data_IF_663187175419
#
_entry.id   IF_663187175419
#
_cell.length_a   1.000
_cell.length_b   1.000
_cell.length_c   1.000
_cell.angle_alpha   90.00
_cell.angle_beta   90.00
_cell.angle_gamma   90.00
#
_symmetry.space_group_name_H-M   'P 1'
#
loop_
_entity.id
_entity.type
_entity.pdbx_description
1 polymer ?
2 polymer ?
3 non-polymer ?
4 water ?
#
# COMPACT_ATOMS: atom_id res chain seq x y z
N UNK A 59 -13.84 -4.74 -1.76
CA UNK A 59 -13.48 -6.18 -1.55
C UNK A 59 -11.96 -6.39 -1.46
N UNK A 60 -11.50 -6.80 -0.27
CA UNK A 60 -10.07 -6.80 0.04
C UNK A 60 -9.34 -8.08 -0.43
N UNK A 61 -8.23 -7.85 -1.12
CA UNK A 61 -7.51 -8.91 -1.82
C UNK A 61 -6.32 -9.36 -1.02
N UNK A 62 -5.90 -8.56 -0.06
CA UNK A 62 -4.88 -8.97 0.88
C UNK A 62 -5.63 -9.47 2.10
N UNK A 63 -5.17 -10.58 2.67
CA UNK A 63 -5.74 -11.06 3.92
C UNK A 63 -5.56 -9.99 5.03
N UNK A 64 -6.63 -9.75 5.80
CA UNK A 64 -6.63 -8.72 6.86
C UNK A 64 -5.54 -8.91 7.92
N UNK A 65 -5.16 -10.14 8.20
CA UNK A 65 -4.21 -10.42 9.28
C UNK A 65 -2.76 -10.15 8.84
N UNK A 66 -2.27 -10.80 7.76
CA UNK A 66 -0.99 -10.34 7.20
C UNK A 66 -0.88 -8.81 7.03
N UNK A 67 -1.94 -8.15 6.56
CA UNK A 67 -1.95 -6.68 6.41
C UNK A 67 -1.90 -5.92 7.73
N UNK A 68 -2.22 -6.60 8.84
CA UNK A 68 -2.41 -5.95 10.11
C UNK A 68 -1.15 -6.05 10.90
N UNK A 69 -0.49 -7.20 10.79
CA UNK A 69 0.80 -7.43 11.37
C UNK A 69 1.74 -6.40 10.79
N UNK A 70 1.83 -6.36 9.47
CA UNK A 70 2.62 -5.35 8.76
C UNK A 70 2.36 -3.94 9.33
N UNK A 71 1.12 -3.48 9.20
CA UNK A 71 0.76 -2.20 9.73
C UNK A 71 1.28 -2.01 11.17
N UNK A 72 1.14 -3.01 12.04
CA UNK A 72 1.55 -2.85 13.43
C UNK A 72 3.06 -2.73 13.48
N UNK A 73 3.77 -3.55 12.70
CA UNK A 73 5.24 -3.56 12.67
C UNK A 73 5.77 -2.20 12.24
N UNK A 74 5.05 -1.63 11.28
CA UNK A 74 5.42 -0.36 10.70
C UNK A 74 5.23 0.71 11.74
N UNK A 75 4.08 0.64 12.42
CA UNK A 75 3.69 1.65 13.38
C UNK A 75 4.66 1.58 14.54
N UNK A 76 4.94 0.37 14.99
CA UNK A 76 5.84 0.14 16.12
C UNK A 76 7.29 0.58 15.83
N UNK A 77 7.71 0.51 14.57
CA UNK A 77 9.05 0.87 14.15
C UNK A 77 9.16 2.41 14.08
N UNK A 78 7.99 3.05 14.05
CA UNK A 78 7.92 4.52 14.08
C UNK A 78 7.76 5.01 15.51
N UNK A 79 6.77 4.48 16.25
CA UNK A 79 6.50 4.94 17.61
C UNK A 79 7.56 4.44 18.56
N UNK A 80 7.99 3.19 18.39
CA UNK A 80 9.23 2.70 18.98
C UNK A 80 9.11 2.56 20.49
N UNK A 81 7.88 2.52 20.98
CA UNK A 81 7.62 2.31 22.40
C UNK A 81 6.33 2.94 22.86
N UNK A 82 5.87 4.01 22.18
CA UNK A 82 4.62 4.66 22.56
C UNK A 82 3.48 3.81 22.07
N UNK A 83 2.56 3.50 22.97
CA UNK A 83 1.54 2.50 22.73
C UNK A 83 0.36 3.26 22.16
N UNK A 84 -0.09 2.84 20.98
CA UNK A 84 -1.34 3.33 20.41
C UNK A 84 -2.28 2.17 20.07
N UNK A 85 -3.57 2.43 20.11
CA UNK A 85 -4.56 1.44 19.72
C UNK A 85 -5.03 1.78 18.32
N UNK A 86 -5.45 0.77 17.58
CA UNK A 86 -6.06 1.00 16.29
C UNK A 86 -7.51 0.56 16.28
N UNK A 87 -8.41 1.50 16.03
CA UNK A 87 -9.79 1.11 15.76
C UNK A 87 -9.81 0.13 14.58
N UNK A 88 -10.64 -0.90 14.66
CA UNK A 88 -10.73 -1.90 13.60
C UNK A 88 -11.05 -1.22 12.30
N UNK A 89 -11.74 -0.09 12.40
CA UNK A 89 -12.20 0.71 11.26
C UNK A 89 -11.10 1.65 10.75
N UNK A 90 -10.06 1.82 11.56
CA UNK A 90 -8.89 2.56 11.14
C UNK A 90 -8.07 1.63 10.26
N UNK A 91 -7.74 0.45 10.75
CA UNK A 91 -7.06 -0.58 9.96
C UNK A 91 -7.75 -0.94 8.66
N UNK A 92 -9.06 -0.96 8.69
CA UNK A 92 -9.82 -1.29 7.51
C UNK A 92 -9.66 -0.17 6.50
N UNK A 93 -9.90 1.07 6.93
CA UNK A 93 -9.83 2.22 6.03
C UNK A 93 -8.47 2.32 5.38
N UNK A 94 -7.44 2.06 6.18
CA UNK A 94 -6.07 2.01 5.76
C UNK A 94 -5.90 0.99 4.65
N UNK A 95 -6.31 -0.25 4.91
CA UNK A 95 -6.20 -1.28 3.90
C UNK A 95 -6.94 -0.94 2.61
N UNK A 96 -8.15 -0.39 2.69
CA UNK A 96 -8.83 0.07 1.47
C UNK A 96 -7.91 0.99 0.68
N UNK A 97 -7.38 1.99 1.37
CA UNK A 97 -6.51 2.97 0.73
C UNK A 97 -5.24 2.32 0.20
N UNK A 98 -4.71 1.35 0.95
CA UNK A 98 -3.51 0.65 0.54
C UNK A 98 -3.77 -0.08 -0.75
N UNK A 99 -4.89 -0.79 -0.79
CA UNK A 99 -5.21 -1.56 -1.97
C UNK A 99 -5.48 -0.66 -3.15
N UNK A 100 -6.31 0.36 -2.93
CA UNK A 100 -6.80 1.24 -3.99
C UNK A 100 -5.65 2.02 -4.61
N UNK A 101 -4.58 2.16 -3.84
CA UNK A 101 -3.44 2.88 -4.33
C UNK A 101 -2.68 1.93 -5.24
N UNK A 102 -2.52 0.69 -4.81
CA UNK A 102 -1.78 -0.28 -5.60
C UNK A 102 -2.45 -0.49 -6.93
N UNK A 103 -3.78 -0.56 -6.92
CA UNK A 103 -4.56 -0.80 -8.11
C UNK A 103 -4.43 0.34 -9.12
N UNK A 104 -4.54 1.59 -8.68
CA UNK A 104 -4.42 2.73 -9.60
C UNK A 104 -2.98 2.79 -10.08
N UNK A 105 -2.04 2.48 -9.16
CA UNK A 105 -0.63 2.52 -9.50
C UNK A 105 -0.34 1.48 -10.56
N UNK A 106 -0.81 0.23 -10.36
CA UNK A 106 -0.83 -0.81 -11.40
C UNK A 106 -1.44 -0.39 -12.75
N UNK A 107 -2.52 0.38 -12.76
CA UNK A 107 -3.14 0.75 -14.05
C UNK A 107 -2.25 1.74 -14.79
N UNK A 108 -1.87 2.81 -14.08
CA UNK A 108 -0.97 3.81 -14.63
C UNK A 108 0.31 3.16 -15.17
N UNK A 109 0.95 2.31 -14.38
CA UNK A 109 2.17 1.64 -14.82
C UNK A 109 1.94 0.78 -16.04
N UNK A 110 0.69 0.35 -16.23
CA UNK A 110 0.35 -0.54 -17.32
C UNK A 110 0.11 0.20 -18.63
N UNK A 111 -0.50 1.37 -18.56
CA UNK A 111 -0.52 2.26 -19.72
C UNK A 111 0.92 2.52 -20.15
N UNK A 112 1.84 2.70 -19.22
CA UNK A 112 3.29 2.77 -19.59
C UNK A 112 3.80 1.55 -20.37
N UNK A 113 3.63 0.35 -19.81
CA UNK A 113 3.90 -0.91 -20.52
C UNK A 113 3.33 -0.90 -21.93
N UNK A 114 2.02 -0.80 -22.06
CA UNK A 114 1.39 -0.67 -23.38
C UNK A 114 2.06 0.35 -24.25
N UNK A 115 2.29 1.52 -23.67
CA UNK A 115 2.98 2.59 -24.35
C UNK A 115 4.31 2.13 -24.89
N UNK A 116 5.06 1.30 -24.15
CA UNK A 116 6.32 0.69 -24.66
C UNK A 116 6.17 -0.48 -25.65
N UNK A 117 4.97 -0.69 -26.20
CA UNK A 117 4.71 -1.84 -27.08
C UNK A 117 4.54 -3.22 -26.43
N UNK A 118 4.88 -3.32 -25.15
CA UNK A 118 4.93 -4.56 -24.38
C UNK A 118 3.55 -4.91 -23.82
N UNK A 119 3.45 -6.09 -23.21
CA UNK A 119 2.22 -6.51 -22.55
C UNK A 119 2.55 -7.03 -21.17
N UNK A 120 3.84 -7.09 -20.85
CA UNK A 120 4.30 -7.57 -19.55
C UNK A 120 4.79 -6.39 -18.70
N UNK A 121 4.17 -6.21 -17.53
CA UNK A 121 4.51 -5.15 -16.62
C UNK A 121 5.91 -5.39 -16.06
N UNK A 122 6.78 -4.38 -16.18
CA UNK A 122 8.18 -4.40 -15.68
C UNK A 122 8.38 -3.44 -14.52
N UNK A 123 9.30 -3.74 -13.60
CA UNK A 123 9.44 -2.72 -12.57
C UNK A 123 9.61 -1.29 -13.14
N UNK A 124 10.23 -1.13 -14.32
CA UNK A 124 10.46 0.23 -14.84
C UNK A 124 9.15 0.93 -15.18
N UNK A 125 8.14 0.17 -15.55
CA UNK A 125 6.80 0.71 -15.71
C UNK A 125 6.28 1.30 -14.40
N UNK A 126 6.35 0.53 -13.31
CA UNK A 126 5.91 1.01 -12.01
C UNK A 126 6.70 2.19 -11.52
N UNK A 127 8.02 2.16 -11.70
CA UNK A 127 8.92 3.23 -11.24
C UNK A 127 8.75 4.53 -12.02
N UNK A 128 8.45 4.42 -13.32
CA UNK A 128 8.24 5.60 -14.15
C UNK A 128 6.98 6.21 -13.64
N UNK A 129 5.94 5.38 -13.46
CA UNK A 129 4.65 5.91 -13.02
C UNK A 129 4.76 6.73 -11.73
N UNK A 130 5.52 6.19 -10.77
CA UNK A 130 5.68 6.85 -9.50
C UNK A 130 6.44 8.12 -9.68
N UNK A 131 7.33 8.14 -10.66
CA UNK A 131 8.23 9.24 -10.86
C UNK A 131 7.41 10.36 -11.44
N UNK A 132 6.43 9.98 -12.23
CA UNK A 132 5.57 10.94 -12.91
C UNK A 132 4.50 11.43 -11.99
N UNK A 133 4.15 10.66 -10.97
CA UNK A 133 3.27 11.16 -9.93
C UNK A 133 3.96 12.15 -8.98
N UNK A 134 5.19 11.86 -8.57
CA UNK A 134 5.96 12.79 -7.72
C UNK A 134 6.07 12.35 -6.28
N UNK B 26 5.02 -8.77 9.09
CA UNK B 26 6.19 -8.55 8.18
C UNK B 26 5.87 -8.66 6.66
N UNK B 27 6.76 -8.10 5.83
CA UNK B 27 6.45 -7.73 4.43
C UNK B 27 6.31 -8.90 3.42
N UNK B 28 7.05 -9.98 3.66
CA UNK B 28 6.97 -11.18 2.81
C UNK B 28 5.65 -11.90 3.03
N UNK B 29 4.88 -11.38 4.00
CA UNK B 29 3.54 -11.87 4.34
C UNK B 29 2.47 -11.33 3.41
N UNK B 30 2.88 -10.45 2.47
CA UNK B 30 2.06 -10.05 1.30
C UNK B 30 2.42 -10.97 0.14
N UNK B 31 1.44 -11.77 -0.26
CA UNK B 31 1.74 -12.99 -1.00
C UNK B 31 1.68 -12.74 -2.48
N UNK B 32 2.49 -13.51 -3.22
CA UNK B 32 2.42 -13.54 -4.66
C UNK B 32 0.98 -13.53 -5.17
N UNK B 33 0.13 -14.47 -4.75
CA UNK B 33 -1.24 -14.43 -5.28
C UNK B 33 -1.94 -13.08 -5.06
N UNK B 34 -1.80 -12.48 -3.87
CA UNK B 34 -2.45 -11.19 -3.59
C UNK B 34 -1.97 -10.15 -4.57
N UNK B 35 -0.68 -10.19 -4.88
CA UNK B 35 -0.14 -9.20 -5.80
C UNK B 35 -0.74 -9.35 -7.20
N UNK B 36 -1.04 -10.58 -7.61
CA UNK B 36 -1.58 -10.79 -8.96
C UNK B 36 -3.02 -10.39 -9.06
N UNK B 37 -3.78 -10.63 -7.98
CA UNK B 37 -5.18 -10.22 -7.94
C UNK B 37 -5.27 -8.67 -8.04
N UNK B 38 -4.46 -7.99 -7.22
CA UNK B 38 -4.29 -6.52 -7.26
C UNK B 38 -3.90 -6.07 -8.66
N UNK B 39 -2.92 -6.74 -9.28
CA UNK B 39 -2.55 -6.36 -10.62
C UNK B 39 -3.71 -6.62 -11.60
N UNK B 40 -4.39 -7.75 -11.44
CA UNK B 40 -5.50 -8.16 -12.31
C UNK B 40 -6.57 -7.09 -12.25
N UNK B 41 -6.92 -6.70 -11.01
CA UNK B 41 -7.94 -5.69 -10.79
C UNK B 41 -7.45 -4.38 -11.42
N UNK B 42 -6.13 -4.18 -11.41
CA UNK B 42 -5.49 -3.03 -12.06
C UNK B 42 -5.36 -3.14 -13.57
N UNK B 43 -5.87 -4.24 -14.14
CA UNK B 43 -5.90 -4.40 -15.60
C UNK B 43 -4.63 -4.98 -16.18
N UNK B 44 -3.62 -5.20 -15.34
CA UNK B 44 -2.36 -5.80 -15.81
C UNK B 44 -2.63 -7.22 -16.30
N UNK B 45 -2.04 -7.61 -17.42
CA UNK B 45 -2.40 -8.89 -18.01
C UNK B 45 -1.34 -9.92 -17.68
N UNK B 46 -0.09 -9.63 -18.04
CA UNK B 46 1.04 -10.43 -17.56
C UNK B 46 1.99 -9.54 -16.72
N UNK B 47 2.79 -10.13 -15.84
CA UNK B 47 3.71 -9.33 -14.99
C UNK B 47 5.09 -10.00 -14.87
N UNK B 48 6.14 -9.22 -14.66
CA UNK B 48 7.43 -9.79 -14.47
C UNK B 48 7.52 -10.39 -13.05
N UNK B 49 8.19 -11.52 -12.94
CA UNK B 49 8.58 -11.99 -11.63
C UNK B 49 9.05 -10.91 -10.68
N UNK B 50 9.56 -9.78 -11.19
CA UNK B 50 10.20 -8.80 -10.26
C UNK B 50 9.21 -7.80 -9.73
N UNK B 51 8.01 -7.79 -10.30
CA UNK B 51 6.91 -7.04 -9.75
C UNK B 51 6.70 -7.38 -8.27
N UNK B 52 6.69 -8.67 -7.91
CA UNK B 52 6.40 -9.08 -6.54
C UNK B 52 7.17 -8.19 -5.55
N UNK B 53 8.51 -8.24 -5.57
CA UNK B 53 9.30 -7.44 -4.62
C UNK B 53 9.16 -5.95 -4.85
N UNK B 54 9.03 -5.52 -6.11
CA UNK B 54 8.76 -4.14 -6.37
C UNK B 54 7.48 -3.73 -5.65
N UNK B 55 6.41 -4.53 -5.75
CA UNK B 55 5.11 -4.12 -5.21
C UNK B 55 5.15 -4.03 -3.70
N UNK B 56 5.89 -4.95 -3.10
CA UNK B 56 6.16 -4.87 -1.70
C UNK B 56 6.93 -3.60 -1.26
N UNK B 57 7.85 -3.12 -2.09
CA UNK B 57 8.65 -1.92 -1.76
C UNK B 57 7.73 -0.73 -1.73
N UNK B 58 6.86 -0.66 -2.78
CA UNK B 58 5.85 0.36 -3.01
C UNK B 58 4.90 0.40 -1.82
N UNK B 59 4.32 -0.74 -1.44
CA UNK B 59 3.48 -0.77 -0.21
C UNK B 59 4.23 -0.47 1.12
N UNK B 60 5.44 -0.93 1.35
CA UNK B 60 6.08 -0.57 2.61
C UNK B 60 6.18 0.95 2.79
N UNK B 61 6.74 1.64 1.79
CA UNK B 61 6.85 3.10 1.74
C UNK B 61 5.47 3.81 1.95
N UNK B 62 4.46 3.46 1.13
CA UNK B 62 3.12 4.05 1.29
C UNK B 62 2.60 3.86 2.69
N UNK B 63 2.62 2.63 3.19
CA UNK B 63 2.19 2.42 4.57
C UNK B 63 2.98 3.25 5.55
N UNK B 64 4.30 3.37 5.37
CA UNK B 64 5.10 4.14 6.31
C UNK B 64 4.74 5.61 6.27
N UNK B 65 4.28 6.08 5.12
CA UNK B 65 4.03 7.51 5.04
C UNK B 65 2.73 7.73 5.74
N UNK B 66 1.74 6.93 5.40
CA UNK B 66 0.38 7.20 5.85
C UNK B 66 0.38 6.95 7.34
N UNK B 67 0.84 5.77 7.75
CA UNK B 67 0.80 5.43 9.16
C UNK B 67 1.47 6.49 10.01
N UNK B 68 2.70 6.87 9.66
CA UNK B 68 3.44 7.89 10.42
C UNK B 68 2.61 9.16 10.61
N UNK B 69 1.88 9.58 9.57
CA UNK B 69 0.99 10.73 9.64
C UNK B 69 -0.28 10.52 10.46
N UNK B 70 -0.88 9.34 10.33
CA UNK B 70 -2.10 9.00 11.07
C UNK B 70 -1.79 9.09 12.56
N UNK B 71 -0.67 8.50 12.93
CA UNK B 71 -0.24 8.41 14.30
C UNK B 71 0.14 9.79 14.81
N UNK B 72 0.86 10.56 13.99
CA UNK B 72 1.21 11.90 14.37
C UNK B 72 -0.05 12.71 14.67
N UNK B 73 -1.04 12.69 13.77
CA UNK B 73 -2.29 13.38 14.12
C UNK B 73 -3.04 12.80 15.34
N UNK B 74 -3.04 11.48 15.49
CA UNK B 74 -3.55 10.89 16.73
C UNK B 74 -2.88 11.58 17.90
N UNK B 75 -1.55 11.46 17.95
CA UNK B 75 -0.76 11.98 19.04
C UNK B 75 -1.06 13.45 19.28
N UNK B 76 -1.16 14.24 18.21
CA UNK B 76 -1.41 15.67 18.31
C UNK B 76 -2.72 15.99 19.08
N UNK B 77 -3.79 15.27 18.76
CA UNK B 77 -5.09 15.42 19.41
C UNK B 77 -5.17 14.87 20.86
N UNK B 78 -4.01 14.51 21.42
CA UNK B 78 -3.90 13.91 22.77
C UNK B 78 -4.60 12.55 22.98
N UNK B 79 -4.87 11.84 21.88
CA UNK B 79 -5.46 10.51 21.99
C UNK B 79 -4.41 9.40 21.89
N UNK B 80 -4.83 8.17 22.12
CA UNK B 80 -3.94 7.05 22.07
C UNK B 80 -4.64 5.94 21.28
N UNK B 81 -5.56 6.36 20.41
CA UNK B 81 -6.31 5.44 19.58
C UNK B 81 -6.53 6.05 18.21
N UNK B 82 -5.85 5.45 17.24
CA UNK B 82 -5.90 5.90 15.87
C UNK B 82 -7.30 5.64 15.28
N UNK B 83 -7.98 6.72 14.85
CA UNK B 83 -9.32 6.58 14.29
C UNK B 83 -9.31 6.48 12.78
N UNK B 84 -10.51 6.39 12.20
CA UNK B 84 -10.68 6.32 10.75
C UNK B 84 -10.61 7.71 10.10
N UNK B 85 -10.90 8.77 10.83
CA UNK B 85 -10.65 10.11 10.28
C UNK B 85 -9.20 10.49 10.40
N UNK B 86 -8.50 9.87 11.35
CA UNK B 86 -7.07 10.05 11.52
C UNK B 86 -6.29 9.56 10.29
N UNK B 87 -6.64 8.35 9.84
CA UNK B 87 -6.07 7.76 8.62
C UNK B 87 -6.43 8.60 7.39
N UNK B 88 -7.73 8.92 7.28
CA UNK B 88 -8.30 9.77 6.24
C UNK B 88 -7.64 11.14 6.13
N UNK B 89 -7.11 11.64 7.26
CA UNK B 89 -6.35 12.89 7.26
C UNK B 89 -5.00 12.65 6.62
N UNK B 90 -4.35 11.55 7.00
CA UNK B 90 -3.02 11.25 6.51
C UNK B 90 -3.06 11.01 4.99
N UNK B 91 -4.17 10.48 4.47
CA UNK B 91 -4.33 10.35 3.01
C UNK B 91 -4.39 11.70 2.32
N UNK B 92 -5.26 12.58 2.82
CA UNK B 92 -5.17 14.01 2.52
C UNK B 92 -3.79 14.60 2.91
X LIG C 1 5.96 -8.48 -24.02
X LIG C 1 5.03 -7.99 -25.04
X LIG C 1 5.76 -9.93 -23.86
X LIG C 1 7.34 -8.12 -24.33
X LIG C 1 5.64 -7.84 -22.76
X LIG D 1 12.07 7.65 11.55
X LIG D 1 12.52 6.62 10.61
X LIG D 1 13.32 8.20 12.12
X LIG D 1 11.22 8.64 10.88
X LIG D 1 11.21 7.05 12.56
X LIG E 1 -8.57 7.71 23.17
X LIG E 1 -9.38 8.84 23.63
X LIG E 1 -8.50 7.82 21.70
X LIG E 1 -7.23 7.78 23.80
X LIG E 1 -9.19 6.43 23.52
X LIG F 1 -3.20 -15.58 -0.28
X LIG F 1 -2.84 -16.39 -1.42
X LIG F 1 -2.61 -16.14 0.95
X LIG F 1 -2.77 -14.19 -0.45
X LIG F 1 -4.65 -15.52 -0.14
X LIG G 1 2.19 -18.83 -6.33
X LIG G 1 3.31 -19.76 -6.19
X LIG G 1 1.82 -18.32 -5.02
X LIG G 1 2.61 -17.76 -7.24
X LIG G 1 1.03 -19.54 -6.90
#
# INVERSE_FOLDING_TARGET
>A
MGPRRRSRKPEAPRRRSPSPTPTPGPSRRGPSLGASSHQHSRRRQGWLKEIRKLQKSTHLLIRKLPFSRLAREICVKFTRGVDFNWQAQALLALQEAAEAFLVHLFEDAYLLTLHAGRVTLFPKDVQLARRIRGLEEGLG
>B
MSGRGKGGKGLGKGGAKRHRKVLRDNIQGITKPAIRRLARRGGVKRISGLIYEETRGVLKVFLENVIRDAVTYTEHAKRKTVTAMDVVYALKRQGRTLYGFGG
>C hetero
1 SO4 S O1 O2 O3 O4
>D hetero
1 SO4 S O1 O2 O3 O4
>E hetero
1 SO4 S O1 O2 O3 O4
>F hetero
1 SO4 S O1 O2 O3 O4
>G hetero
1 SO4 S O1 O2 O3 O4
#
